data_IF_573487678133
#
_entry.id   IF_573487678133
#
_cell.length_a   1.000
_cell.length_b   1.000
_cell.length_c   1.000
_cell.angle_alpha   90.00
_cell.angle_beta   90.00
_cell.angle_gamma   90.00
#
_symmetry.space_group_name_H-M   'P 1'
#
loop_
_entity.id
_entity.type
_entity.pdbx_description
1 polymer ?
#
# COMPACT_ATOMS: atom_id res chain seq x y z
N UNK A 1 7.80 21.74 17.79
CA UNK A 1 9.14 21.37 17.26
C UNK A 1 9.76 19.51 17.92
N UNK A 2 9.61 19.65 18.94
CA UNK A 2 9.97 18.71 19.33
C UNK A 2 8.94 17.13 18.98
N UNK A 3 7.65 17.48 19.16
CA UNK A 3 7.03 15.90 18.35
C UNK A 3 7.58 15.60 17.50
N UNK A 4 7.70 16.52 16.11
CA UNK A 4 7.96 16.27 15.04
C UNK A 4 9.23 15.51 14.75
N UNK A 5 10.54 15.95 15.45
CA UNK A 5 11.68 15.38 15.79
C UNK A 5 11.54 13.92 16.05
N UNK A 6 10.46 14.14 17.58
CA UNK A 6 10.40 12.57 17.95
C UNK A 6 9.53 11.10 16.93
N UNK A 7 8.97 12.16 16.33
CA UNK A 7 8.00 11.32 15.26
C UNK A 7 8.92 10.75 13.94
N UNK A 8 9.80 11.96 13.54
CA UNK A 8 10.78 11.80 12.65
C UNK A 8 12.05 10.89 12.85
N UNK A 9 12.24 10.86 14.12
CA UNK A 9 13.39 9.51 14.65
C UNK A 9 12.92 8.29 14.57
N UNK A 10 11.07 8.11 14.89
CA UNK A 10 10.69 6.91 15.13
C UNK A 10 10.29 6.34 13.42
N UNK A 11 9.51 7.30 12.54
CA UNK A 11 9.55 7.08 11.34
C UNK A 11 10.80 6.35 10.44
N UNK A 12 12.17 7.17 10.69
CA UNK A 12 13.55 7.01 10.02
C UNK A 12 13.96 5.60 10.69
N UNK A 13 13.68 4.98 12.13
CA UNK A 13 14.04 3.67 12.74
C UNK A 13 13.23 2.88 12.01
N UNK A 14 11.73 2.76 11.93
CA UNK A 14 11.57 1.39 11.23
C UNK A 14 11.54 1.47 10.31
N UNK A 15 11.65 2.73 8.87
CA UNK A 15 12.26 2.76 8.05
C UNK A 15 13.31 1.68 7.65
N UNK A 16 14.55 2.16 8.83
CA UNK A 16 15.65 1.27 8.39
C UNK A 16 15.10 -0.19 8.54
N UNK A 17 14.65 -0.51 9.86
CA UNK A 17 14.48 -1.95 10.06
C UNK A 17 13.61 -3.18 9.44
N UNK A 18 12.65 -1.96 8.59
CA UNK A 18 11.71 -2.76 7.68
C UNK A 18 12.32 -2.94 6.30
N UNK A 19 13.43 -1.83 6.42
CA UNK A 19 14.39 -2.54 4.69
C UNK A 19 15.53 -3.47 5.06
N UNK A 20 15.70 -3.63 6.50
CA UNK A 20 17.08 -4.33 6.47
C UNK A 20 16.45 -6.34 6.72
N UNK A 21 14.95 -6.07 7.40
CA UNK A 21 14.21 -7.30 7.38
C UNK A 21 13.54 -7.90 5.60
N UNK A 22 13.17 -7.02 4.80
CA UNK A 22 12.68 -7.01 3.85
C UNK A 22 14.18 -7.55 2.76
N UNK A 23 15.15 -6.51 2.75
CA UNK A 23 16.12 -7.26 2.14
C UNK A 23 16.71 -8.97 2.57
N UNK A 24 16.28 -9.50 3.52
CA UNK A 24 16.85 -10.30 4.56
C UNK A 24 15.26 -11.16 3.89
N UNK A 25 14.58 -10.91 3.02
CA UNK A 25 12.97 -11.59 2.75
C UNK A 25 12.62 -12.31 3.87
N UNK A 26 12.63 -11.29 4.58
CA UNK A 26 11.81 -12.19 5.99
C UNK A 26 10.16 -11.85 6.01
N UNK A 27 9.34 -12.56 6.51
CA UNK A 27 8.01 -11.86 6.40
C UNK A 27 7.60 -10.83 7.65
N UNK A 28 8.64 -10.60 8.67
CA UNK A 28 8.60 -9.46 9.73
C UNK A 28 8.62 -7.96 8.86
N UNK A 29 9.33 -7.96 7.69
CA UNK A 29 9.70 -6.62 7.14
C UNK A 29 8.23 -6.38 6.46
N UNK A 30 7.55 -7.35 6.54
CA UNK A 30 6.29 -6.60 6.07
C UNK A 30 5.49 -6.39 6.80
N UNK A 31 5.16 -7.05 8.00
CA UNK A 31 4.42 -6.61 9.22
C UNK A 31 5.18 -5.43 9.84
N UNK A 32 6.86 -4.77 9.93
CA UNK A 32 7.28 -3.73 10.06
C UNK A 32 6.76 -2.70 9.51
N UNK A 33 6.92 -2.79 8.21
CA UNK A 33 6.12 -1.48 7.15
C UNK A 33 4.99 -1.29 7.18
N UNK A 34 3.93 -2.28 7.88
CA UNK A 34 2.48 -2.01 8.38
C UNK A 34 2.40 -1.27 9.41
N UNK A 35 3.45 -1.48 10.22
CA UNK A 35 2.93 -0.71 11.51
C UNK A 35 3.78 0.74 11.26
N UNK A 36 4.65 0.97 10.40
CA UNK A 36 5.74 2.33 9.97
C UNK A 36 4.41 3.19 8.96
N UNK A 37 3.31 2.67 8.34
CA UNK A 37 2.37 3.33 7.85
C UNK A 37 1.59 4.79 8.63
N UNK A 38 0.92 4.24 9.49
CA UNK A 38 0.26 4.88 10.55
C UNK A 38 1.32 6.49 11.15
N UNK A 39 2.65 6.31 11.26
CA UNK A 39 3.72 6.73 11.32
C UNK A 39 4.11 7.61 10.79
N UNK A 40 4.32 7.41 9.25
CA UNK A 40 4.74 7.96 8.12
C UNK A 40 3.20 9.26 7.92
N UNK A 41 1.97 8.04 7.68
CA UNK A 41 0.75 9.25 7.51
C UNK A 41 0.58 10.55 8.88
N UNK A 42 1.34 10.12 10.08
CA UNK A 42 1.16 11.00 10.99
C UNK A 42 2.10 12.31 10.44
N UNK A 43 3.31 11.62 10.57
CA UNK A 43 4.34 12.63 9.94
C UNK A 43 4.15 13.56 8.48
N UNK A 44 3.71 12.69 7.63
CA UNK A 44 2.83 13.45 6.65
C UNK A 44 1.81 15.12 6.66
N UNK A 45 1.16 14.31 7.91
CA UNK A 45 0.29 15.70 8.21
C UNK A 45 0.52 16.86 9.03
N UNK A 46 1.70 16.30 10.01
CA UNK A 46 2.61 17.40 10.30
C UNK A 46 3.05 18.63 9.49
N UNK A 47 3.91 17.28 8.61
CA UNK A 47 4.67 18.49 7.71
C UNK A 47 4.07 19.27 6.38
N UNK A 48 2.39 19.37 6.37
CA UNK A 48 1.84 19.45 5.43
C UNK A 48 2.41 18.38 3.71
N UNK A 49 3.41 17.66 3.94
CA UNK A 49 3.10 16.38 2.40
C UNK A 49 2.34 15.92 2.08
N UNK A 50 1.41 16.70 2.08
CA UNK A 50 0.16 15.51 0.71
C UNK A 50 0.75 14.77 0.36
N UNK A 51 1.52 15.12 -0.69
CA UNK A 51 1.92 14.10 -1.91
C UNK A 51 2.07 12.97 -1.37
N UNK A 52 3.08 13.09 -0.33
CA UNK A 52 3.68 11.73 0.44
C UNK A 52 2.40 10.79 0.88
N UNK A 53 1.27 11.98 1.47
CA UNK A 53 0.00 10.61 1.95
C UNK A 53 -0.34 9.97 0.92
N UNK A 54 -0.24 9.83 -0.22
CA UNK A 54 -0.88 9.04 -0.90
C UNK A 54 0.03 7.86 -1.49
N UNK A 55 1.22 8.05 -1.10
CA UNK A 55 2.59 6.99 -0.97
C UNK A 55 2.05 6.48 0.21
N UNK A 56 2.06 6.86 1.34
CA UNK A 56 1.92 6.42 2.72
C UNK A 56 0.93 4.83 2.02
N UNK A 57 -0.42 5.88 1.53
CA UNK A 57 -1.63 4.51 0.92
C UNK A 57 -1.35 3.62 0.09
N UNK A 58 -0.61 4.08 -0.99
CA UNK A 58 -0.07 2.40 -1.68
C UNK A 58 0.91 1.80 -0.78
N UNK A 59 1.91 2.07 -0.06
CA UNK A 59 2.76 1.49 0.53
C UNK A 59 2.14 0.43 1.69
N UNK A 60 0.89 0.69 2.54
CA UNK A 60 0.19 0.14 3.00
C UNK A 60 -0.57 -0.76 2.41
N UNK A 61 -0.90 -0.52 1.27
CA UNK A 61 -1.28 -2.16 0.11
C UNK A 61 -0.78 -2.72 -0.39
N UNK A 62 0.86 -2.31 -0.51
CA UNK A 62 2.15 -3.25 -1.13
C UNK A 62 2.29 -4.15 0.34
N UNK A 63 2.84 -3.46 1.41
CA UNK A 63 2.94 -4.38 2.69
C UNK A 63 1.49 -5.56 3.06
N UNK A 64 0.49 -4.88 2.61
CA UNK A 64 -1.09 -5.86 3.13
C UNK A 64 -0.94 -6.75 1.73
N UNK A 65 -0.39 -6.76 0.24
CA UNK A 65 -0.55 -7.56 -0.67
C UNK A 65 0.72 -8.43 -0.61
N UNK A 66 1.86 -7.95 0.13
CA UNK A 66 3.10 -8.61 0.41
C UNK A 66 2.87 -10.11 1.46
N UNK A 67 1.90 -9.32 2.44
CA UNK A 67 1.60 -10.06 3.62
C UNK A 67 0.66 -11.74 3.41
N UNK A 68 -0.22 -10.95 2.62
CA UNK A 68 -1.28 -12.42 1.61
C UNK A 68 -0.49 -12.92 0.81
N UNK A 69 0.20 -12.00 0.10
CA UNK A 69 1.19 -13.51 -0.88
C UNK A 69 2.09 -14.29 -0.27
N UNK A 70 2.56 -13.40 0.84
CA UNK A 70 3.40 -14.78 1.61
C UNK A 70 2.75 -15.55 2.59
N UNK A 71 1.64 -15.47 3.20
CA UNK A 71 0.54 -16.32 3.28
C UNK A 71 0.28 -17.26 2.17
N UNK A 72 -0.02 -16.52 1.21
CA UNK A 72 0.24 -17.86 0.14
C UNK A 72 1.21 -18.62 -0.52
N UNK A 73 2.02 -17.96 -0.16
CA UNK A 73 3.27 -19.04 -0.59
C UNK A 73 3.67 -19.97 0.19
N UNK A 74 3.05 -19.70 1.31
CA UNK A 74 3.26 -20.74 2.30
C UNK A 74 2.12 -21.35 2.49
N UNK A 75 1.04 -21.19 1.71
CA UNK A 75 -0.03 -21.82 1.64
C UNK A 75 0.04 -22.40 0.89
N UNK A 76 0.47 -22.15 -0.87
CA UNK A 76 0.55 -22.77 -2.09
C UNK A 76 0.89 -24.27 -1.87
N UNK A 77 0.95 -24.81 -0.74
CA UNK A 77 0.86 -26.26 -0.92
C UNK A 77 -0.49 -26.68 -1.04
N UNK A 78 -1.25 -25.86 -1.08
CA UNK A 78 -2.81 -25.80 -0.99
C UNK A 78 -3.65 -24.61 -0.93
N UNK A 79 -4.27 -24.36 -2.53
CA UNK A 79 -5.56 -24.11 -2.13
C UNK A 79 -5.63 -22.44 -3.49
N UNK A 80 -5.87 -22.74 -4.21
CA UNK A 80 -6.20 -21.29 -5.32
C UNK A 80 -7.47 -20.80 -5.58
N UNK A 81 -8.49 -20.90 -5.22
CA UNK A 81 -10.15 -20.62 -5.53
C UNK A 81 -10.60 -19.06 -4.52
N UNK A 82 -10.02 -19.01 -3.18
CA UNK A 82 -10.94 -18.41 -2.46
C UNK A 82 -10.10 -16.96 -2.08
N UNK A 83 -9.12 -16.67 -3.42
CA UNK A 83 -8.63 -15.32 -3.54
C UNK A 83 -8.76 -14.67 -4.22
N UNK A 84 -9.42 -15.43 -5.12
CA UNK A 84 -10.43 -14.58 -6.31
C UNK A 84 -11.66 -14.18 -5.68
N UNK A 85 -12.36 -14.87 -5.11
CA UNK A 85 -13.75 -13.87 -4.98
C UNK A 85 -13.46 -12.69 -4.22
N UNK A 86 -12.18 -12.88 -3.10
CA UNK A 86 -12.10 -11.53 -2.09
C UNK A 86 -11.26 -10.46 -3.49
N UNK A 87 -10.11 -10.59 -4.25
CA UNK A 87 -10.11 -9.42 -5.12
C UNK A 87 -11.35 -9.11 -5.65
N UNK A 88 -12.39 -10.17 -6.54
CA UNK A 88 -13.30 -9.45 -7.07
C UNK A 88 -14.32 -8.60 -6.24
N UNK A 89 -14.81 -8.91 -4.81
CA UNK A 89 -15.28 -7.94 -3.89
C UNK A 89 -14.87 -6.76 -3.63
N UNK A 90 -13.07 -6.69 -3.61
CA UNK A 90 -12.53 -5.42 -3.45
C UNK A 90 -12.49 -4.38 -4.61
N UNK A 91 -12.66 -4.65 -5.99
CA UNK A 91 -12.84 -4.05 -7.24
C UNK A 91 -14.40 -3.90 -7.36
N UNK A 92 -15.51 -4.02 -7.22
CA UNK A 92 -16.61 -3.56 -7.30
C UNK A 92 -16.61 -2.03 -5.89
N UNK A 93 -16.11 -2.56 -4.74
CA UNK A 93 -16.01 -1.80 -4.03
C UNK A 93 -15.35 -0.45 -4.12
N UNK A 94 -14.21 -0.38 -4.74
CA UNK A 94 -13.21 0.48 -5.59
C UNK A 94 -14.32 1.27 -6.66
N UNK A 95 -14.79 0.39 -7.42
CA UNK A 95 -15.72 1.12 -8.15
C UNK A 95 -16.79 1.63 -7.67
N UNK A 96 -17.44 1.39 -7.11
CA UNK A 96 -19.23 2.33 -6.47
C UNK A 96 -18.27 3.34 -5.22
N UNK A 97 -16.77 3.33 -4.71
CA UNK A 97 -15.97 4.46 -3.83
C UNK A 97 -15.68 5.61 -5.11
N UNK A 98 -15.37 5.22 -6.08
CA UNK A 98 -14.89 6.13 -7.51
C UNK A 98 -16.38 6.83 -8.33
N UNK A 99 -17.26 6.13 -7.76
CA UNK A 99 -18.10 6.57 -8.44
C UNK A 99 -19.06 7.71 -7.73
N UNK A 100 -19.09 7.77 -6.65
CA UNK A 100 -19.21 8.73 -5.79
C UNK A 100 -18.38 9.98 -5.56
N UNK A 101 -17.16 10.18 -6.34
CA UNK A 101 -16.02 11.16 -6.40
C UNK A 101 -15.91 11.33 -7.97
N UNK A 102 -17.26 11.11 -8.45
CA UNK A 102 -16.73 11.58 -10.41
C UNK A 102 -16.87 13.25 -10.00
N UNK A 103 -17.50 14.16 -9.21
CA UNK A 103 -17.75 15.48 -9.49
C UNK A 103 -16.13 16.54 -8.70
N UNK A 104 -15.34 15.63 -8.69
CA UNK A 104 -14.16 16.89 -8.64
C UNK A 104 -13.07 16.80 -9.50
N UNK A 105 -12.94 17.90 -10.26
CA UNK A 105 -11.77 17.50 -11.69
C UNK A 105 -10.41 17.32 -11.55
N UNK A 106 -10.17 17.01 -10.67
CA UNK A 106 -8.63 16.42 -10.18
C UNK A 106 -8.06 15.13 -9.80
N UNK A 107 -9.68 14.45 -9.50
CA UNK A 107 -9.50 13.10 -9.60
C UNK A 107 -9.82 12.85 -10.88
N UNK A 108 -10.05 13.63 -12.16
CA UNK A 108 -10.01 12.57 -13.27
C UNK A 108 -8.64 12.58 -13.79
N UNK A 109 -7.53 13.62 -13.96
CA UNK A 109 -6.28 13.17 -14.14
C UNK A 109 -6.08 12.16 -12.96
N UNK A 110 -5.80 12.16 -12.01
CA UNK A 110 -5.45 10.90 -10.79
C UNK A 110 -5.51 9.51 -11.48
N UNK A 111 -7.44 9.31 -11.61
CA UNK A 111 -8.11 8.59 -12.21
C UNK A 111 -7.20 7.97 -13.86
N UNK A 112 -7.04 8.54 -14.48
CA UNK A 112 -6.46 8.28 -16.08
C UNK A 112 -5.01 7.53 -15.99
N UNK A 113 -4.20 8.27 -15.02
CA UNK A 113 -3.14 7.83 -14.92
C UNK A 113 -2.55 6.32 -14.55
N UNK A 114 -3.83 6.50 -13.09
CA UNK A 114 -3.53 5.23 -12.12
C UNK A 114 -4.25 4.17 -13.32
N UNK A 115 -5.44 4.35 -13.78
CA UNK A 115 -5.80 2.89 -14.47
C UNK A 115 -5.10 2.52 -15.77
N UNK A 116 -4.38 3.57 -16.55
CA UNK A 116 -3.43 2.87 -17.39
C UNK A 116 -2.15 2.90 -16.84
N UNK A 117 -1.75 3.08 -15.25
CA UNK A 117 -0.69 1.96 -14.43
C UNK A 117 -1.14 1.04 -14.32
N UNK A 118 -2.59 0.62 -13.86
CA UNK A 118 -3.03 -0.58 -13.21
C UNK A 118 -2.98 -1.71 -14.28
N UNK A 119 -3.50 -1.23 -15.73
CA UNK A 119 -3.67 -2.30 -17.35
C UNK A 119 -2.42 -2.36 -17.57
N UNK A 120 -1.32 -1.46 -17.29
CA UNK A 120 0.19 -1.80 -17.81
C UNK A 120 0.90 -2.91 -16.66
N UNK A 121 0.38 -2.87 -15.68
CA UNK A 121 1.27 -3.77 -14.49
C UNK A 121 0.24 -5.31 -15.14
N UNK A 122 -1.10 -5.32 -14.96
CA UNK A 122 -1.74 -6.18 -15.31
C UNK A 122 -1.21 -7.30 -17.13
N UNK A 123 -1.11 -6.54 -18.20
CA UNK A 123 -0.27 -6.89 -19.45
C UNK A 123 1.23 -7.38 -19.13
N UNK A 124 1.55 -6.56 -18.12
CA UNK A 124 3.23 -7.25 -16.99
C UNK A 124 2.74 -8.42 -16.66
N UNK A 125 1.85 -8.93 -15.71
CA UNK A 125 2.07 -10.45 -14.36
C UNK A 125 1.17 -11.13 -16.21
N UNK A 126 0.63 -11.25 -16.62
CA UNK A 126 0.36 -12.00 -18.27
C UNK A 126 1.31 -12.65 -19.01
N UNK A 127 2.54 -12.05 -18.45
CA UNK A 127 3.78 -12.89 -19.47
C UNK A 127 4.94 -13.19 -18.32
#
# INVERSE_FOLDING_TARGET
>A
MTLILGISLITSLLTVVMMWQLARKRKSGLYVSLIAQPFWAYFNFLSEAWGFYILTVVMTFIALRGIVKWRDEVSDDKLDDEAVGTLMWVRERLEAVLEQTENVQYVNLARSKFLAWVVKIDDTLDR
#
